data_IF_856949568266
#
_entry.id   IF_856949568266
#
_cell.length_a   1.000
_cell.length_b   1.000
_cell.length_c   1.000
_cell.angle_alpha   90.00
_cell.angle_beta   90.00
_cell.angle_gamma   90.00
#
_symmetry.space_group_name_H-M   'P 1'
#
loop_
_entity.id
_entity.type
_entity.pdbx_description
1 polymer ?
#
# COMPACT_ATOMS: atom_id res chain seq x y z
N UNK A 1 22.81 29.44 8.68
CA UNK A 1 24.35 29.74 7.97
C UNK A 1 24.67 28.56 9.17
N UNK A 2 25.58 27.61 8.51
CA UNK A 2 26.19 26.62 8.47
C UNK A 2 27.64 26.81 9.90
N UNK A 3 27.33 25.93 10.87
CA UNK A 3 28.36 26.06 12.33
C UNK A 3 29.32 24.70 11.83
N UNK A 4 30.22 25.19 11.52
CA UNK A 4 31.32 23.37 11.24
C UNK A 4 32.29 24.38 13.12
N UNK A 5 31.80 22.72 13.73
CA UNK A 5 32.58 22.49 14.80
C UNK A 5 34.03 21.67 14.78
N UNK A 6 34.72 22.59 15.67
CA UNK A 6 36.34 22.14 15.21
C UNK A 6 36.43 21.78 16.36
N UNK A 7 36.91 20.38 16.71
CA UNK A 7 37.45 20.01 18.55
C UNK A 7 39.14 20.14 17.87
N UNK A 8 39.93 20.36 18.71
CA UNK A 8 41.24 21.05 18.86
C UNK A 8 42.14 20.44 19.78
N UNK A 9 43.67 20.28 19.39
CA UNK A 9 44.49 20.05 20.22
C UNK A 9 45.12 21.52 20.07
N UNK A 10 45.28 21.96 18.46
CA UNK A 10 46.40 23.11 18.44
C UNK A 10 45.63 24.27 17.84
N UNK A 11 46.68 25.26 18.49
CA UNK A 11 46.12 26.66 17.41
C UNK A 11 46.01 26.60 16.27
N UNK A 12 47.35 25.76 15.40
CA UNK A 12 48.05 25.76 14.10
C UNK A 12 46.48 25.20 13.13
N UNK A 13 45.34 24.86 13.77
CA UNK A 13 44.23 24.07 13.10
C UNK A 13 43.15 25.17 13.17
N UNK A 14 43.16 26.40 14.08
CA UNK A 14 42.34 27.79 13.82
C UNK A 14 42.93 28.74 12.87
N UNK A 15 44.32 28.83 12.77
CA UNK A 15 44.51 29.96 11.43
C UNK A 15 44.40 28.76 10.19
N UNK A 16 44.37 27.83 9.87
CA UNK A 16 44.42 26.72 8.51
C UNK A 16 42.91 27.03 8.42
N UNK A 17 41.91 27.07 9.12
CA UNK A 17 40.73 27.02 8.82
C UNK A 17 39.61 28.31 8.83
N UNK A 18 40.31 29.36 9.57
CA UNK A 18 40.27 30.51 9.82
C UNK A 18 40.36 31.19 8.47
N UNK A 19 41.66 30.97 7.68
CA UNK A 19 42.23 31.58 6.66
C UNK A 19 41.18 31.07 5.15
N UNK A 20 40.87 29.81 5.23
CA UNK A 20 39.78 29.15 4.30
C UNK A 20 38.54 29.80 4.33
N UNK A 21 38.08 29.96 5.44
CA UNK A 21 37.27 31.11 5.67
C UNK A 21 37.11 32.40 5.02
N UNK A 22 38.22 33.34 5.33
CA UNK A 22 38.00 34.41 5.03
C UNK A 22 38.44 34.54 3.28
N UNK A 23 39.00 33.39 3.18
CA UNK A 23 39.65 33.77 1.53
C UNK A 23 38.59 32.95 0.50
N UNK A 24 37.49 32.01 0.50
CA UNK A 24 37.10 31.63 -0.16
C UNK A 24 35.45 31.17 0.11
N UNK A 25 34.68 31.69 1.26
CA UNK A 25 33.37 31.21 1.62
C UNK A 25 32.93 32.91 2.09
N UNK A 26 31.65 33.57 1.17
CA UNK A 26 31.46 34.25 2.25
C UNK A 26 30.18 34.11 3.68
N UNK A 27 30.53 35.30 4.36
CA UNK A 27 29.72 35.41 5.76
C UNK A 27 28.73 34.04 6.10
N UNK A 28 27.92 32.90 5.40
CA UNK A 28 27.25 32.03 5.35
C UNK A 28 27.68 30.52 6.30
N UNK A 29 29.79 30.90 6.50
CA UNK A 29 29.77 29.99 7.17
C UNK A 29 30.80 30.30 9.09
N UNK A 30 30.47 29.72 10.13
CA UNK A 30 31.01 29.98 11.75
C UNK A 30 32.09 28.64 11.55
N UNK A 31 33.32 28.77 12.21
CA UNK A 31 33.93 28.02 12.49
C UNK A 31 34.10 28.04 14.64
N UNK A 32 33.36 27.15 14.69
CA UNK A 32 33.47 26.94 16.41
C UNK A 32 34.60 26.04 16.79
N UNK A 33 35.86 26.65 16.91
CA UNK A 33 36.93 26.07 17.79
C UNK A 33 36.58 25.64 19.46
N UNK A 34 36.95 24.44 19.58
CA UNK A 34 36.61 23.91 21.24
C UNK A 34 37.64 22.97 21.48
N UNK A 35 38.53 24.10 22.66
CA UNK A 35 39.58 22.86 22.73
C UNK A 35 39.36 21.69 23.10
N UNK A 36 40.72 20.85 22.75
CA UNK A 36 39.79 18.92 23.60
C UNK A 36 39.81 18.58 25.31
N UNK A 37 40.17 19.35 25.88
CA UNK A 37 40.22 19.47 27.28
C UNK A 37 39.14 20.37 27.79
N UNK A 38 38.30 21.02 26.60
CA UNK A 38 36.96 21.61 26.98
C UNK A 38 35.75 21.08 26.36
N UNK A 39 35.68 19.46 26.33
CA UNK A 39 34.23 18.79 25.48
C UNK A 39 33.10 19.29 26.35
N UNK A 40 32.97 20.02 27.78
CA UNK A 40 31.47 20.12 28.24
C UNK A 40 30.83 20.92 27.11
N UNK A 41 31.83 21.74 26.33
CA UNK A 41 31.36 22.71 25.91
C UNK A 41 30.13 22.71 24.58
N UNK A 42 30.41 21.31 23.96
CA UNK A 42 29.65 20.99 22.97
C UNK A 42 28.21 20.76 23.26
N UNK A 43 27.74 20.52 24.27
CA UNK A 43 26.58 20.55 24.96
C UNK A 43 25.84 21.91 24.58
N UNK A 44 26.62 22.80 24.20
CA UNK A 44 26.26 24.12 24.05
C UNK A 44 26.02 24.09 22.37
N UNK A 45 26.57 23.81 21.76
CA UNK A 45 26.13 23.79 20.23
C UNK A 45 25.28 22.28 20.01
N UNK A 46 25.08 21.11 20.54
CA UNK A 46 24.47 19.92 20.83
C UNK A 46 22.99 20.52 20.10
N UNK A 47 21.88 21.89 20.09
CA UNK A 47 20.91 22.34 19.56
C UNK A 47 20.81 22.25 18.23
N UNK A 48 22.11 22.67 17.67
CA UNK A 48 22.12 22.99 16.23
C UNK A 48 21.81 21.85 15.21
N UNK A 49 21.21 22.25 14.09
CA UNK A 49 20.69 21.44 13.14
C UNK A 49 22.45 20.75 12.19
N UNK A 50 21.96 20.17 11.42
CA UNK A 50 22.89 20.10 9.99
C UNK A 50 24.72 20.32 10.53
N UNK A 51 25.31 19.92 11.66
CA UNK A 51 26.79 20.39 11.94
C UNK A 51 27.62 19.87 11.36
N UNK A 52 28.78 19.81 10.89
CA UNK A 52 29.97 19.32 10.19
C UNK A 52 31.31 19.30 11.65
N UNK A 53 31.01 18.19 12.12
CA UNK A 53 32.20 17.79 13.02
C UNK A 53 33.95 17.66 12.56
N UNK A 54 34.55 18.50 13.03
CA UNK A 54 36.32 18.57 12.15
C UNK A 54 36.92 18.45 14.08
N UNK A 55 37.42 17.07 13.88
CA UNK A 55 38.26 16.83 14.99
C UNK A 55 39.50 16.10 14.24
N UNK A 56 40.46 17.38 15.04
CA UNK A 56 41.93 17.02 15.49
C UNK A 56 42.34 15.78 15.94
N UNK A 57 43.46 14.87 14.88
CA UNK A 57 43.94 14.12 15.52
C UNK A 57 44.88 14.19 16.57
N UNK A 58 44.84 13.46 17.98
CA UNK A 58 45.14 13.69 19.50
C UNK A 58 45.72 12.20 19.22
N UNK A 59 45.76 11.52 20.70
CA UNK A 59 46.04 10.02 20.17
C UNK A 59 44.62 9.10 20.18
N UNK A 60 44.88 7.46 19.70
CA UNK A 60 43.58 6.70 19.10
C UNK A 60 42.77 6.54 20.32
N UNK A 61 42.71 6.54 21.55
CA UNK A 61 42.46 6.33 22.50
C UNK A 61 41.31 7.56 22.65
N UNK A 62 41.67 8.96 23.08
CA UNK A 62 41.08 9.84 22.91
C UNK A 62 40.26 10.47 21.87
N UNK A 63 40.62 10.33 20.44
CA UNK A 63 40.40 10.21 19.56
C UNK A 63 38.62 9.52 19.27
N UNK A 64 38.99 7.94 19.47
CA UNK A 64 37.55 7.31 19.64
C UNK A 64 36.70 7.76 20.70
N UNK A 65 37.24 7.89 21.67
CA UNK A 65 35.99 8.06 22.75
C UNK A 65 35.65 9.72 22.54
N UNK A 66 36.09 10.67 21.74
CA UNK A 66 35.03 12.10 21.29
C UNK A 66 34.40 11.64 19.94
N UNK A 67 34.39 10.55 19.23
CA UNK A 67 33.65 10.25 18.23
C UNK A 67 32.46 9.41 18.99
N UNK A 68 32.49 8.30 19.75
CA UNK A 68 31.70 7.65 20.35
C UNK A 68 31.11 8.73 21.14
N UNK A 69 31.30 9.39 21.89
CA UNK A 69 30.39 10.19 22.93
C UNK A 69 29.37 11.37 22.14
N UNK A 70 29.71 11.65 20.61
CA UNK A 70 29.11 12.67 19.72
C UNK A 70 27.61 11.53 19.24
N UNK A 71 26.96 12.15 19.83
CA UNK A 71 25.42 11.92 19.25
C UNK A 71 25.00 12.80 18.24
N UNK A 72 25.61 11.72 16.83
CA UNK A 72 25.15 12.17 15.61
C UNK A 72 23.82 12.07 15.04
N UNK A 73 23.28 12.72 13.98
CA UNK A 73 22.09 12.67 13.87
C UNK A 73 22.54 12.35 12.13
N UNK A 74 21.24 11.57 11.61
CA UNK A 74 21.63 10.86 9.93
C UNK A 74 21.82 11.64 9.28
N UNK A 75 22.03 13.23 9.27
CA UNK A 75 22.60 14.02 8.51
C UNK A 75 23.85 15.03 8.97
N UNK A 76 24.82 14.46 10.11
CA UNK A 76 25.74 14.89 10.54
C UNK A 76 26.91 14.50 10.38
N UNK A 77 28.24 14.56 10.07
CA UNK A 77 29.10 13.67 9.67
C UNK A 77 30.45 14.11 10.46
N UNK A 78 31.40 13.33 10.93
CA UNK A 78 32.90 13.36 11.25
C UNK A 78 33.75 13.65 9.85
N UNK A 79 34.87 14.45 10.25
CA UNK A 79 36.30 14.55 9.61
C UNK A 79 37.20 14.69 10.49
N UNK A 80 38.18 13.91 10.03
CA UNK A 80 39.33 13.40 11.35
C UNK A 80 40.47 14.73 10.58
N UNK A 81 40.89 15.68 11.58
CA UNK A 81 41.81 16.66 10.69
C UNK A 81 43.30 16.46 11.66
N UNK A 82 44.38 16.35 10.77
CA UNK A 82 45.86 15.96 10.91
C UNK A 82 46.49 16.60 10.18
N UNK A 83 48.35 16.46 10.41
CA UNK A 83 49.15 16.90 9.69
C UNK A 83 50.43 15.78 9.31
N UNK A 84 50.01 15.46 8.07
CA UNK A 84 51.02 14.32 8.42
C UNK A 84 52.37 14.31 8.22
N UNK A 85 53.29 15.78 8.74
CA UNK A 85 54.38 15.67 8.64
C UNK A 85 54.34 16.13 10.24
N UNK A 86 53.44 15.76 11.42
CA UNK A 86 53.92 15.61 12.65
C UNK A 86 53.80 14.55 12.86
N UNK A 87 53.22 13.44 12.57
CA UNK A 87 52.95 12.25 12.91
C UNK A 87 54.24 11.19 13.01
N UNK A 88 54.38 10.16 13.28
CA UNK A 88 55.06 8.82 12.97
C UNK A 88 54.10 8.09 12.42
N UNK A 89 54.59 6.48 12.12
CA UNK A 89 54.16 5.72 11.45
C UNK A 89 53.20 5.20 12.23
N UNK A 90 52.90 5.12 13.35
CA UNK A 90 51.94 4.09 14.77
C UNK A 90 50.62 5.23 14.62
N UNK A 91 51.35 6.45 14.69
CA UNK A 91 50.18 7.44 14.25
C UNK A 91 49.04 7.34 13.22
N UNK A 92 49.76 7.40 12.22
CA UNK A 92 49.21 7.19 10.48
C UNK A 92 48.25 5.76 10.49
N UNK A 93 48.59 4.48 11.25
CA UNK A 93 47.75 3.82 11.60
C UNK A 93 46.97 3.91 12.48
N UNK A 94 47.11 4.46 13.17
CA UNK A 94 45.93 4.84 14.21
C UNK A 94 44.96 5.48 13.49
N UNK A 95 45.36 6.59 12.79
CA UNK A 95 44.34 7.45 11.76
C UNK A 95 43.69 5.93 10.58
N UNK A 96 44.30 5.30 10.16
CA UNK A 96 43.49 4.40 9.42
C UNK A 96 42.66 3.36 10.15
N UNK A 97 43.27 3.29 11.12
CA UNK A 97 42.57 2.35 12.13
C UNK A 97 40.74 3.07 12.64
N UNK A 98 40.94 4.18 12.86
CA UNK A 98 39.89 5.20 13.31
C UNK A 98 39.17 5.03 12.35
N UNK A 99 39.19 5.61 10.94
CA UNK A 99 38.70 5.86 9.89
C UNK A 99 38.07 4.08 9.30
N UNK A 100 38.44 2.94 9.31
CA UNK A 100 37.84 2.02 9.01
C UNK A 100 36.57 1.79 10.16
N UNK A 101 36.92 1.51 11.29
CA UNK A 101 36.27 1.15 12.70
C UNK A 101 35.04 2.26 12.27
N UNK A 102 35.02 3.33 12.16
CA UNK A 102 34.21 4.34 12.70
C UNK A 102 33.01 4.98 10.85
N UNK A 103 32.37 4.14 11.21
CA UNK A 103 31.07 4.64 9.67
C UNK A 103 30.45 6.04 9.86
N UNK A 104 30.74 6.48 10.86
CA UNK A 104 30.47 7.93 10.98
C UNK A 104 31.46 9.06 10.61
N UNK A 105 33.09 8.68 10.31
CA UNK A 105 33.87 9.26 9.84
C UNK A 105 34.01 9.50 8.32
N UNK A 106 33.22 10.18 7.76
CA UNK A 106 33.27 10.77 6.25
C UNK A 106 34.44 10.55 5.95
N UNK A 107 35.67 11.03 5.95
CA UNK A 107 36.99 10.99 5.74
C UNK A 107 37.57 11.92 7.06
N UNK A 108 38.67 12.31 6.03
CA UNK A 108 39.98 13.48 6.54
C UNK A 108 40.52 14.62 6.13
N UNK A 109 41.04 15.27 6.55
CA UNK A 109 41.79 16.65 5.91
C UNK A 109 43.14 16.82 6.48
N UNK A 110 44.26 16.52 5.45
CA UNK A 110 46.07 17.12 6.49
C UNK A 110 46.13 17.89 5.93
N UNK A 111 46.10 18.73 6.98
CA UNK A 111 45.93 20.42 7.34
C UNK A 111 48.37 20.26 6.29
N UNK A 112 48.58 19.31 6.08
CA UNK A 112 50.51 19.93 5.44
C UNK A 112 49.63 20.24 4.08
N UNK A 113 48.74 20.00 3.47
CA UNK A 113 48.56 20.40 2.42
C UNK A 113 47.73 22.06 2.19
N UNK A 114 47.83 22.99 1.01
CA UNK A 114 47.12 24.16 0.84
C UNK A 114 45.82 24.11 1.59
N UNK A 115 45.15 24.68 1.74
CA UNK A 115 43.59 24.59 2.27
C UNK A 115 42.71 24.91 1.08
N UNK A 116 43.28 25.67 -0.18
CA UNK A 116 42.55 25.85 -1.48
C UNK A 116 42.22 24.12 -1.95
N UNK A 117 42.96 22.91 -1.67
CA UNK A 117 42.72 21.60 -2.08
C UNK A 117 41.13 21.22 -1.37
N UNK A 118 40.95 22.00 -0.15
CA UNK A 118 39.85 21.32 0.56
C UNK A 118 38.84 22.37 0.12
N UNK A 119 38.47 23.06 -0.76
CA UNK A 119 37.46 24.32 -1.17
C UNK A 119 36.81 23.92 -2.49
N UNK A 120 36.59 22.63 -2.70
CA UNK A 120 35.67 21.79 -3.67
C UNK A 120 34.95 21.01 -2.75
N UNK A 121 35.52 20.37 -1.63
CA UNK A 121 35.37 19.36 -0.91
C UNK A 121 34.23 20.46 0.22
N UNK A 122 34.70 21.25 0.76
CA UNK A 122 33.62 22.29 1.79
C UNK A 122 32.76 22.77 0.89
N UNK A 123 32.52 23.45 -0.16
CA UNK A 123 31.17 23.53 -0.93
C UNK A 123 30.28 22.48 -1.31
N UNK A 124 30.64 21.19 -1.27
CA UNK A 124 30.00 19.97 -1.21
C UNK A 124 29.33 19.80 -0.01
N UNK A 125 29.85 20.05 1.08
CA UNK A 125 29.53 19.84 2.45
C UNK A 125 28.59 20.97 2.60
N UNK A 126 28.57 21.99 2.35
CA UNK A 126 27.68 22.92 2.40
C UNK A 126 26.61 23.28 1.15
N UNK A 127 26.12 22.73 0.34
CA UNK A 127 25.77 22.55 -0.57
C UNK A 127 24.44 21.26 0.04
N UNK A 128 24.82 20.25 0.23
CA UNK A 128 24.70 19.37 1.34
C UNK A 128 23.80 19.33 2.37
N UNK A 129 24.21 20.22 2.97
CA UNK A 129 23.24 20.89 4.12
C UNK A 129 22.03 21.75 3.88
N UNK A 130 22.34 22.43 2.27
CA UNK A 130 21.14 23.09 2.17
C UNK A 130 20.13 22.24 1.52
N UNK A 131 20.51 21.04 0.93
CA UNK A 131 19.42 20.01 0.24
C UNK A 131 18.86 19.00 1.78
N UNK A 132 19.62 19.11 2.39
CA UNK A 132 18.68 18.07 3.79
C UNK A 132 17.78 19.00 4.13
N UNK A 133 17.71 20.66 4.53
CA UNK A 133 16.44 20.85 5.01
C UNK A 133 15.80 20.75 4.05
N UNK A 134 15.74 20.62 2.66
CA UNK A 134 14.79 20.16 1.75
C UNK A 134 14.14 19.05 1.57
N UNK A 135 14.90 18.07 2.10
CA UNK A 135 14.42 16.44 2.41
C UNK A 135 13.90 16.75 3.52
N UNK A 136 14.30 16.91 4.58
CA UNK A 136 13.08 17.03 5.85
C UNK A 136 11.92 17.70 6.12
N UNK A 137 11.80 18.62 4.94
CA UNK A 137 10.31 19.73 4.26
C UNK A 137 9.62 18.55 3.58
N UNK A 138 10.35 17.59 3.11
CA UNK A 138 9.49 16.39 2.08
C UNK A 138 9.14 15.25 2.99
N UNK A 139 10.08 14.69 4.16
CA UNK A 139 9.66 13.57 5.23
C UNK A 139 8.95 14.12 5.37
N UNK A 140 9.13 15.35 6.33
CA UNK A 140 7.10 15.49 6.93
C UNK A 140 6.21 15.63 6.48
N UNK A 141 6.22 15.83 4.99
CA UNK A 141 4.72 15.66 4.05
C UNK A 141 4.85 14.74 3.90
N UNK A 142 5.69 13.23 4.07
CA UNK A 142 5.44 12.15 3.43
C UNK A 142 4.85 11.27 4.85
N UNK A 143 5.07 11.91 6.26
CA UNK A 143 4.27 11.39 7.32
C UNK A 143 3.09 11.97 7.37
N UNK A 144 3.38 13.53 6.72
CA UNK A 144 1.59 13.82 6.96
C UNK A 144 0.65 13.05 5.93
N UNK A 145 1.19 12.93 4.70
CA UNK A 145 0.74 12.25 3.92
C UNK A 145 0.02 10.27 4.48
N UNK A 146 1.23 10.04 5.05
CA UNK A 146 0.82 8.72 5.88
C UNK A 146 0.38 9.19 7.21
N UNK A 147 0.13 9.97 7.91
CA UNK A 147 -1.04 10.25 9.00
C UNK A 147 -1.98 10.34 8.37
N UNK A 148 -2.69 11.18 7.44
CA UNK A 148 -3.73 11.28 6.29
C UNK A 148 -4.10 10.04 6.23
N UNK A 149 -2.99 9.26 5.23
CA UNK A 149 -3.99 8.20 4.78
C UNK A 149 -4.57 7.24 5.89
N UNK A 150 -3.54 7.08 6.91
CA UNK A 150 -3.91 6.21 8.08
C UNK A 150 -4.94 6.75 9.24
N UNK A 151 -5.38 7.34 8.95
CA UNK A 151 -6.59 8.44 9.57
C UNK A 151 -7.61 7.93 8.68
N UNK A 152 -7.28 8.34 7.30
CA UNK A 152 -8.60 7.75 5.96
C UNK A 152 -8.80 6.33 6.13
N UNK A 153 -7.86 5.25 6.31
CA UNK A 153 -7.96 3.83 6.75
C UNK A 153 -8.81 3.33 8.02
N UNK A 154 -8.30 4.42 9.11
CA UNK A 154 -8.86 4.16 10.55
C UNK A 154 -10.66 4.85 10.33
N UNK A 155 -11.04 5.58 9.48
CA UNK A 155 -12.49 5.89 9.41
C UNK A 155 -12.98 5.13 8.35
N UNK A 156 -12.29 4.86 7.22
CA UNK A 156 -13.22 3.71 6.57
C UNK A 156 -12.87 1.94 7.31
N UNK A 157 -12.42 1.58 8.01
CA UNK A 157 -12.38 0.50 9.03
C UNK A 157 -13.72 0.86 9.96
N UNK A 158 -13.71 2.16 10.51
CA UNK A 158 -14.98 2.34 11.72
C UNK A 158 -16.30 2.65 10.89
N UNK A 159 -16.32 3.04 9.17
CA UNK A 159 -17.34 2.97 8.49
C UNK A 159 -17.44 1.70 8.18
N UNK A 160 -16.63 0.18 7.78
CA UNK A 160 -16.95 -1.07 7.70
C UNK A 160 -17.49 -1.37 9.13
N UNK A 161 -17.32 -1.43 10.00
CA UNK A 161 -18.13 -1.87 11.43
C UNK A 161 -19.36 -1.38 11.42
N UNK A 162 -19.39 -0.50 11.23
CA UNK A 162 -20.56 0.45 11.08
C UNK A 162 -21.51 -0.03 9.93
N UNK A 163 -21.03 -0.40 8.82
CA UNK A 163 -21.71 -1.04 7.70
C UNK A 163 -22.00 -2.11 8.53
N UNK A 164 -21.48 -3.13 9.07
CA UNK A 164 -21.71 -4.49 9.19
C UNK A 164 -22.49 -4.75 10.07
N UNK A 165 -22.64 -3.44 11.12
CA UNK A 165 -24.15 -3.36 11.84
C UNK A 165 -25.16 -3.06 11.39
N UNK A 166 -25.20 -2.55 10.58
CA UNK A 166 -26.15 -2.07 9.55
C UNK A 166 -26.95 -2.47 8.43
N UNK A 167 -25.92 -3.55 7.84
CA UNK A 167 -26.37 -4.14 6.38
C UNK A 167 -27.07 -5.39 7.07
N UNK A 168 -28.65 -5.38 7.04
CA UNK A 168 -29.52 -6.13 6.57
C UNK A 168 -28.86 -6.85 5.03
N UNK A 169 -29.46 -8.01 5.12
CA UNK A 169 -29.51 -9.05 3.72
C UNK A 169 -29.91 -8.12 2.79
N UNK A 170 -29.43 -7.54 1.90
CA UNK A 170 -30.01 -6.63 1.22
C UNK A 170 -31.18 -7.27 0.07
N UNK A 171 -32.12 -7.21 0.27
CA UNK A 171 -33.24 -7.39 -0.96
C UNK A 171 -33.62 -6.31 -2.08
N UNK A 172 -33.54 -6.83 -3.39
CA UNK A 172 -34.09 -5.99 -4.85
C UNK A 172 -34.84 -6.97 -5.41
N UNK A 173 -35.94 -6.23 -5.72
CA UNK A 173 -36.93 -7.09 -6.77
C UNK A 173 -37.62 -5.94 -7.58
N UNK A 174 -36.86 -6.82 -8.71
CA UNK A 174 -37.77 -6.48 -10.17
C UNK A 174 -38.64 -7.18 -10.49
N UNK A 175 -39.16 -7.17 -11.58
CA UNK A 175 -40.27 -7.70 -12.84
C UNK A 175 -39.57 -9.08 -12.38
N UNK A 176 -40.30 -9.60 -11.73
CA UNK A 176 -40.08 -11.73 -11.99
C UNK A 176 -38.74 -12.00 -11.46
N UNK A 177 -37.80 -10.90 -10.75
CA UNK A 177 -36.57 -11.79 -10.36
C UNK A 177 -36.74 -10.79 -9.38
N UNK A 178 -36.11 -12.21 -7.99
CA UNK A 178 -35.82 -11.33 -6.92
C UNK A 178 -33.74 -11.50 -6.38
N UNK A 179 -33.62 -11.17 -5.98
CA UNK A 179 -32.10 -10.73 -5.55
C UNK A 179 -31.64 -10.16 -4.37
N UNK A 180 -31.04 -11.72 -3.33
CA UNK A 180 -30.75 -10.96 -2.29
C UNK A 180 -29.19 -11.19 -2.03
N UNK A 181 -28.49 -10.63 -0.86
CA UNK A 181 -26.90 -10.46 -1.26
C UNK A 181 -26.77 -10.43 0.41
N UNK A 182 -25.60 -11.21 0.94
CA UNK A 182 -25.10 -10.82 2.18
C UNK A 182 -23.47 -11.17 1.74
N UNK A 183 -22.98 -9.77 3.08
CA UNK A 183 -21.40 -9.51 3.06
C UNK A 183 -21.42 -10.36 4.57
N UNK A 184 -20.28 -10.46 4.77
CA UNK A 184 -19.17 -10.46 5.87
C UNK A 184 -18.37 -10.12 5.83
N UNK A 185 -17.64 -9.16 6.55
CA UNK A 185 -16.42 -8.98 6.64
C UNK A 185 -15.09 -9.99 7.35
N UNK A 186 -14.29 -9.71 6.71
CA UNK A 186 -13.06 -10.77 7.33
C UNK A 186 -11.64 -9.58 7.64
N UNK A 187 -10.85 -10.73 8.26
CA UNK A 187 -9.09 -9.53 8.91
C UNK A 187 -8.64 -9.49 7.93
N UNK A 188 -8.17 -9.98 6.67
CA UNK A 188 -7.36 -9.99 5.66
C UNK A 188 -7.65 -8.60 5.15
N UNK A 189 -6.71 -7.84 4.68
CA UNK A 189 -7.01 -5.95 4.10
C UNK A 189 -7.18 -6.89 2.34
N UNK A 190 -7.80 -5.63 1.88
CA UNK A 190 -9.13 -6.10 0.84
C UNK A 190 -10.29 -5.88 0.64
N UNK A 191 -11.00 -5.57 0.05
CA UNK A 191 -12.45 -5.36 0.16
C UNK A 191 -13.29 -6.77 -0.82
N UNK A 192 -14.12 -7.30 -0.81
CA UNK A 192 -15.27 -7.57 -1.40
C UNK A 192 -16.50 -6.29 -1.85
N UNK A 193 -16.74 -6.14 -3.06
CA UNK A 193 -17.76 -5.04 -3.70
C UNK A 193 -18.68 -5.39 -4.27
N UNK A 194 -20.68 -5.15 -4.33
CA UNK A 194 -21.15 -5.70 -5.02
C UNK A 194 -21.99 -5.09 -5.26
N UNK A 195 -22.50 -4.92 -6.55
CA UNK A 195 -23.59 -3.43 -7.02
C UNK A 195 -24.28 -4.07 -7.82
N UNK A 196 -25.46 -3.06 -8.51
CA UNK A 196 -26.53 -3.79 -9.04
C UNK A 196 -27.06 -2.53 -10.04
N UNK A 197 -27.16 -2.70 -11.27
CA UNK A 197 -27.82 -1.72 -11.99
C UNK A 197 -28.71 -2.37 -12.93
N UNK A 198 -30.23 -1.54 -12.61
CA UNK A 198 -31.19 -2.35 -13.28
C UNK A 198 -31.42 -1.46 -13.82
N UNK A 199 -32.36 -1.99 -14.71
CA UNK A 199 -33.26 -1.51 -16.34
C UNK A 199 -34.25 -2.16 -16.00
N UNK A 200 -35.64 -1.77 -16.94
CA UNK A 200 -37.20 -2.52 -16.51
C UNK A 200 -37.18 -4.24 -16.94
N UNK A 201 -35.83 -4.38 -17.98
CA UNK A 201 -36.18 -5.70 -18.41
C UNK A 201 -34.87 -6.28 -18.16
N UNK A 202 -33.48 -5.80 -17.68
CA UNK A 202 -32.31 -6.08 -17.70
C UNK A 202 -31.42 -5.74 -16.74
N UNK A 203 -30.39 -6.03 -16.23
CA UNK A 203 -29.60 -5.68 -14.65
C UNK A 203 -28.11 -6.03 -15.19
N UNK A 204 -27.44 -5.50 -15.04
CA UNK A 204 -26.42 -5.52 -14.73
C UNK A 204 -26.09 -6.15 -13.24
N UNK A 205 -24.94 -7.08 -13.26
CA UNK A 205 -24.24 -7.32 -11.63
C UNK A 205 -22.87 -6.84 -11.75
N UNK A 206 -22.61 -6.38 -10.92
CA UNK A 206 -21.33 -6.44 -9.91
C UNK A 206 -20.68 -6.93 -9.53
N UNK A 207 -19.48 -7.98 -9.15
CA UNK A 207 -19.10 -8.59 -7.52
C UNK A 207 -18.03 -8.83 -8.15
N UNK A 208 -16.94 -7.69 -7.24
CA UNK A 208 -15.27 -7.78 -7.42
C UNK A 208 -14.66 -8.28 -5.74
N UNK A 209 -13.80 -8.65 -5.61
CA UNK A 209 -12.58 -9.47 -4.31
C UNK A 209 -11.36 -8.21 -5.49
N UNK A 210 -11.00 -7.65 -3.86
CA UNK A 210 -9.79 -7.03 -4.17
C UNK A 210 -8.73 -7.40 -2.81
N UNK A 211 -7.12 -7.04 -3.14
CA UNK A 211 -6.32 -7.09 -1.67
C UNK A 211 -6.22 -6.02 -1.47
N UNK A 212 -6.89 -4.97 -1.72
CA UNK A 212 -6.37 -3.57 -1.74
C UNK A 212 -7.40 -2.38 -1.52
N UNK A 213 -8.06 -1.97 -0.84
CA UNK A 213 -8.91 -0.18 -0.76
C UNK A 213 -8.70 0.39 -1.79
N UNK A 214 -7.58 1.03 -2.58
CA UNK A 214 -7.11 1.97 -3.34
C UNK A 214 -7.74 0.49 -4.89
N UNK A 215 -7.85 -0.55 -4.81
CA UNK A 215 -8.23 -0.80 -6.22
C UNK A 215 -9.83 -0.72 -6.35
N UNK A 216 -9.97 -1.43 -5.04
CA UNK A 216 -11.93 -1.39 -4.62
C UNK A 216 -12.33 -0.09 -5.29
N UNK A 217 -11.77 1.21 -4.57
CA UNK A 217 -11.97 2.08 -5.18
C UNK A 217 -12.43 2.99 -6.36
N UNK A 218 -11.22 2.19 -7.14
CA UNK A 218 -10.91 2.70 -8.54
C UNK A 218 -12.24 1.65 -9.38
N UNK A 219 -11.88 0.33 -9.31
CA UNK A 219 -13.30 -0.11 -9.58
C UNK A 219 -14.37 0.77 -9.37
N UNK A 220 -15.04 0.68 -7.93
CA UNK A 220 -16.19 1.48 -7.94
C UNK A 220 -16.50 3.10 -8.30
N UNK A 221 -15.39 3.80 -8.52
CA UNK A 221 -15.97 5.11 -9.25
C UNK A 221 -16.17 4.67 -10.79
N UNK A 222 -15.12 4.06 -11.43
CA UNK A 222 -15.93 2.88 -12.86
C UNK A 222 -17.25 2.85 -12.74
N UNK A 223 -17.33 1.98 -11.98
CA UNK A 223 -18.89 1.63 -11.80
C UNK A 223 -20.00 2.47 -11.71
N UNK A 224 -19.75 3.62 -11.14
CA UNK A 224 -20.30 4.90 -10.73
C UNK A 224 -20.58 5.45 -12.33
N UNK A 225 -20.19 5.55 -13.46
CA UNK A 225 -20.01 6.13 -14.49
C UNK A 225 -20.36 4.87 -15.47
N UNK A 226 -20.17 3.63 -15.52
CA UNK A 226 -21.56 2.55 -15.69
C UNK A 226 -22.75 3.25 -15.74
N UNK A 227 -23.14 3.53 -14.34
CA UNK A 227 -25.14 3.43 -13.97
C UNK A 227 -25.40 4.98 -14.65
N UNK A 228 -24.66 6.12 -14.77
CA UNK A 228 -24.94 7.32 -15.68
C UNK A 228 -25.08 7.02 -17.22
N UNK A 229 -24.69 6.02 -17.53
CA UNK A 229 -24.82 5.42 -19.15
C UNK A 229 -26.68 5.04 -19.48
N UNK A 230 -26.77 5.29 -20.57
CA UNK A 230 -28.26 4.99 -21.08
C UNK A 230 -28.50 3.60 -21.69
N UNK A 231 -27.84 2.84 -21.56
CA UNK A 231 -27.19 1.42 -22.26
C UNK A 231 -26.68 1.10 -21.90
N UNK A 232 -26.70 -0.36 -21.42
CA UNK A 232 -25.85 -1.10 -20.80
C UNK A 232 -25.27 -2.09 -21.97
N UNK A 233 -24.94 -1.96 -23.21
CA UNK A 233 -24.82 -3.03 -24.03
C UNK A 233 -23.17 -4.01 -24.08
N UNK A 234 -22.90 -4.80 -24.20
CA UNK A 234 -21.54 -5.93 -24.50
C UNK A 234 -20.17 -4.53 -24.67
N UNK A 235 -20.43 -4.02 -25.11
CA UNK A 235 -19.37 -3.00 -25.66
C UNK A 235 -18.95 -2.12 -24.79
N UNK A 236 -20.20 -1.57 -23.89
CA UNK A 236 -19.91 -0.23 -22.97
C UNK A 236 -19.44 -1.66 -21.37
N UNK A 237 -19.62 -2.67 -21.27
CA UNK A 237 -18.91 -3.51 -20.03
C UNK A 237 -17.39 -3.91 -21.06
N UNK A 238 -17.23 -3.90 -21.93
CA UNK A 238 -16.00 -3.85 -22.26
C UNK A 238 -14.89 -3.26 -22.54
N UNK A 239 -15.44 -1.70 -22.37
CA UNK A 239 -15.02 -0.84 -21.86
C UNK A 239 -14.65 -0.26 -20.96
N UNK A 240 -15.35 -0.84 -19.76
CA UNK A 240 -15.04 -0.81 -18.09
C UNK A 240 -13.85 -1.44 -17.94
N UNK A 241 -13.79 -2.85 -18.55
CA UNK A 241 -12.71 -3.54 -18.26
C UNK A 241 -10.77 -2.94 -18.75
N UNK A 242 -11.53 -2.41 -20.03
CA UNK A 242 -10.22 -1.57 -20.42
C UNK A 242 -9.78 -0.61 -19.72
N UNK A 243 -10.91 -0.11 -19.15
CA UNK A 243 -10.69 1.19 -18.06
C UNK A 243 -10.19 1.37 -16.82
N UNK A 244 -10.71 0.30 -16.24
CA UNK A 244 -10.42 -0.63 -14.84
C UNK A 244 -8.51 -1.32 -15.31
N UNK A 245 -8.54 -1.81 -16.50
CA UNK A 245 -7.05 -2.33 -16.72
C UNK A 245 -6.01 -1.37 -16.61
N UNK A 246 -6.75 -0.24 -17.56
CA UNK A 246 -5.44 0.80 -17.83
C UNK A 246 -4.92 1.46 -16.48
N UNK A 247 -6.46 2.03 -15.69
CA UNK A 247 -5.72 2.86 -14.62
C UNK A 247 -5.21 1.72 -13.18
N UNK A 248 -5.35 0.62 -12.83
CA UNK A 248 -4.87 -0.34 -11.93
C UNK A 248 -3.91 -0.87 -12.76
N UNK A 249 -3.28 -0.55 -14.01
CA UNK A 249 -2.29 -1.09 -14.29
C UNK A 249 -1.18 -0.11 -14.11
N UNK A 250 -1.47 1.31 -14.06
CA UNK A 250 -0.61 2.36 -13.81
C UNK A 250 -0.45 2.52 -11.99
N UNK A 251 -1.24 2.14 -11.96
CA UNK A 251 -1.09 1.60 -10.21
C UNK A 251 -0.11 0.36 -9.83
N UNK A 252 0.04 -0.23 -10.71
CA UNK A 252 0.68 -1.64 -10.66
C UNK A 252 0.02 -3.32 -10.08
N UNK A 253 -1.31 -2.90 -9.72
CA UNK A 253 -1.80 -3.66 -9.68
C UNK A 253 -2.10 -4.65 -11.48
N UNK A 254 -2.90 -5.75 -11.23
CA UNK A 254 -3.62 -6.30 -12.09
C UNK A 254 -2.86 -7.43 -13.24
N UNK A 255 -1.38 -7.69 -12.37
CA UNK A 255 -0.38 -8.24 -13.01
C UNK A 255 -0.63 -9.71 -12.42
N UNK A 256 -1.17 -9.85 -11.52
CA UNK A 256 -1.67 -11.29 -10.97
C UNK A 256 -2.95 -11.71 -10.98
N UNK A 257 -3.84 -12.14 -11.29
CA UNK A 257 -5.31 -12.76 -11.09
C UNK A 257 -5.72 -12.39 -9.41
N UNK A 258 -4.90 -12.92 -8.32
CA UNK A 258 -5.23 -12.67 -7.38
C UNK A 258 -5.39 -11.28 -6.77
N UNK A 259 -4.17 -10.27 -7.49
CA UNK A 259 -4.58 -8.54 -7.06
C UNK A 259 -5.75 -8.12 -7.34
N UNK A 260 -6.45 -8.98 -8.38
CA UNK A 260 -8.17 -8.20 -8.47
C UNK A 260 -8.49 -9.39 -9.16
N UNK A 261 -10.13 -9.73 -8.40
CA UNK A 261 -11.02 -10.73 -9.31
C UNK A 261 -12.60 -9.67 -9.54
N UNK A 262 -12.72 -9.92 -10.63
CA UNK A 262 -13.93 -9.30 -11.75
C UNK A 262 -14.88 -10.15 -11.97
N UNK A 263 -16.23 -10.48 -11.48
CA UNK A 263 -17.55 -10.77 -12.35
C UNK A 263 -18.23 -9.64 -12.21
N UNK A 264 -18.79 -9.30 -13.85
CA UNK A 264 -19.48 -8.36 -14.37
C UNK A 264 -20.55 -9.09 -15.14
N UNK A 265 -21.56 -9.05 -15.16
CA UNK A 265 -22.37 -9.49 -16.35
C UNK A 265 -24.23 -9.26 -16.25
N UNK A 266 -24.58 -8.82 -17.78
CA UNK A 266 -25.84 -8.41 -17.28
C UNK A 266 -26.91 -9.68 -18.26
N UNK A 267 -28.05 -9.49 -17.40
CA UNK A 267 -29.17 -10.06 -17.14
C UNK A 267 -29.74 -9.99 -17.97
N UNK A 268 -30.20 -10.25 -19.30
CA UNK A 268 -31.41 -10.31 -19.97
C UNK A 268 -33.14 -10.93 -19.41
N UNK A 269 -33.54 -10.23 -19.14
CA UNK A 269 -35.13 -10.87 -18.48
C UNK A 269 -35.73 -11.87 -19.59
N UNK A 270 -35.63 -10.94 -20.61
CA UNK A 270 -36.51 -11.37 -21.86
C UNK A 270 -36.11 -12.68 -22.83
N UNK A 271 -34.64 -12.37 -22.52
CA UNK A 271 -34.28 -14.11 -23.74
C UNK A 271 -33.59 -14.72 -22.71
N UNK A 272 -33.50 -14.53 -20.70
CA UNK A 272 -33.20 -15.24 -19.77
C UNK A 272 -31.91 -16.34 -20.05
N UNK A 273 -30.89 -15.12 -20.44
CA UNK A 273 -29.44 -15.16 -21.06
C UNK A 273 -29.17 -13.99 -20.42
N UNK A 274 -27.93 -14.49 -19.40
CA UNK A 274 -26.82 -14.20 -18.91
C UNK A 274 -25.23 -14.09 -19.57
N UNK A 275 -24.95 -12.60 -19.79
CA UNK A 275 -23.65 -12.41 -20.56
C UNK A 275 -23.02 -11.83 -19.89
N UNK A 276 -21.06 -11.78 -19.83
CA UNK A 276 -20.64 -11.11 -19.25
C UNK A 276 -19.25 -11.60 -19.48
N UNK A 277 -19.02 -11.57 -17.84
CA UNK A 277 -16.89 -11.71 -17.80
C UNK A 277 -16.70 -12.32 -16.28
N UNK A 278 -15.99 -13.47 -16.42
CA UNK A 278 -15.01 -14.02 -15.03
C UNK A 278 -13.85 -13.86 -15.04
N UNK A 279 -13.00 -12.91 -14.27
CA UNK A 279 -12.13 -12.73 -14.14
C UNK A 279 -11.96 -13.26 -12.17
N UNK A 280 -10.79 -14.22 -12.07
CA UNK A 280 -11.01 -14.91 -10.81
C UNK A 280 -11.85 -16.24 -10.34
N UNK A 281 -11.89 -16.61 -9.02
CA UNK A 281 -12.13 -17.75 -8.87
C UNK A 281 -13.84 -17.42 -8.15
N UNK A 282 -14.62 -17.04 -9.37
CA UNK A 282 -16.10 -16.55 -8.45
C UNK A 282 -16.70 -17.92 -9.06
N UNK A 283 -18.04 -18.21 -8.07
CA UNK A 283 -18.73 -19.84 -8.42
C UNK A 283 -20.28 -19.33 -8.44
N UNK A 284 -20.77 -19.60 -9.79
CA UNK A 284 -22.07 -19.35 -9.98
C UNK A 284 -22.52 -21.05 -9.74
N UNK A 285 -23.80 -21.06 -8.94
CA UNK A 285 -24.13 -22.35 -8.54
C UNK A 285 -25.86 -22.51 -8.87
N UNK A 286 -26.28 -23.35 -9.70
CA UNK A 286 -27.73 -23.50 -10.03
C UNK A 286 -28.05 -24.45 -9.53
N UNK A 287 -29.88 -24.32 -9.42
CA UNK A 287 -30.28 -25.58 -8.51
C UNK A 287 -30.84 -26.54 -10.11
N UNK A 288 -30.43 -26.15 -11.47
CA UNK A 288 -30.95 -26.38 -12.50
C UNK A 288 -29.81 -26.99 -13.77
N UNK A 289 -28.90 -26.34 -13.39
CA UNK A 289 -28.13 -26.23 -14.65
C UNK A 289 -26.35 -26.55 -14.31
N UNK A 290 -26.24 -27.00 -13.04
CA UNK A 290 -24.94 -27.09 -12.64
C UNK A 290 -23.72 -25.82 -12.17
N UNK A 291 -22.71 -25.51 -12.39
CA UNK A 291 -22.06 -25.01 -11.48
C UNK A 291 -20.94 -24.69 -12.73
N UNK A 292 -20.80 -23.07 -12.51
CA UNK A 292 -20.01 -22.33 -13.61
C UNK A 292 -19.21 -21.99 -12.65
N UNK A 293 -17.55 -22.37 -12.64
CA UNK A 293 -16.46 -22.05 -11.90
C UNK A 293 -15.85 -20.44 -12.60
N UNK A 294 -15.21 -20.03 -12.17
CA UNK A 294 -14.32 -18.47 -12.47
C UNK A 294 -12.67 -19.12 -13.09
N UNK A 295 -11.83 -18.42 -13.29
CA UNK A 295 -10.55 -19.06 -13.59
C UNK A 295 -9.50 -18.48 -13.19
N UNK A 296 -7.93 -18.18 -13.74
CA UNK A 296 -7.13 -17.81 -13.15
C UNK A 296 -6.73 -16.72 -13.93
N UNK A 297 -7.37 -15.68 -14.74
CA UNK A 297 -7.03 -15.24 -15.56
C UNK A 297 -7.12 -13.65 -14.91
N UNK A 298 -6.09 -12.77 -15.11
CA UNK A 298 -5.61 -11.17 -14.65
C UNK A 298 -7.13 -10.55 -15.38
N UNK A 299 -6.98 -9.69 -14.81
CA UNK A 299 -8.82 -8.45 -15.48
C UNK A 299 -7.76 -8.04 -16.38
N UNK A 300 -7.65 -8.50 -17.86
CA UNK A 300 -6.96 -8.15 -18.89
C UNK A 300 -7.75 -8.07 -20.48
N UNK A 301 -7.98 -7.02 -21.46
CA UNK A 301 -8.84 -7.08 -22.47
C UNK A 301 -8.18 -8.41 -23.01
N UNK A 302 -7.02 -8.48 -23.61
CA UNK A 302 -6.21 -10.20 -23.94
C UNK A 302 -6.74 -11.52 -23.31
N UNK A 303 -7.12 -11.49 -22.23
CA UNK A 303 -7.85 -12.79 -21.55
C UNK A 303 -9.54 -12.78 -21.99
N UNK A 304 -10.23 -11.81 -22.11
CA UNK A 304 -11.86 -11.41 -22.22
C UNK A 304 -12.46 -11.96 -22.90
N UNK A 305 -11.63 -12.90 -24.31
CA UNK A 305 -12.59 -14.40 -24.65
C UNK A 305 -12.75 -14.87 -23.67
N UNK A 306 -11.39 -15.25 -22.82
CA UNK A 306 -11.66 -16.62 -22.00
C UNK A 306 -12.60 -16.52 -21.46
N UNK A 307 -12.32 -14.99 -20.37
CA UNK A 307 -13.17 -14.76 -19.38
C UNK A 307 -14.71 -14.89 -19.74
N UNK A 308 -15.15 -14.52 -20.86
CA UNK A 308 -16.48 -14.70 -21.37
C UNK A 308 -17.24 -15.73 -20.91
N UNK A 309 -18.45 -15.38 -20.54
CA UNK A 309 -19.50 -16.39 -19.92
C UNK A 309 -21.15 -16.03 -20.80
N UNK A 310 -21.33 -17.15 -21.02
CA UNK A 310 -22.93 -16.85 -21.83
C UNK A 310 -24.22 -17.97 -21.06
N UNK A 311 -24.60 -17.22 -20.02
CA UNK A 311 -25.25 -18.56 -19.23
C UNK A 311 -26.92 -17.93 -19.51
N UNK A 312 -27.24 -18.99 -19.84
CA UNK A 312 -29.20 -19.26 -19.98
C UNK A 312 -29.39 -19.57 -18.86
N UNK A 313 -30.56 -18.79 -18.58
CA UNK A 313 -31.43 -19.43 -17.29
C UNK A 313 -32.87 -19.80 -17.47
N UNK A 314 -33.96 -19.82 -16.51
CA UNK A 314 -35.58 -20.62 -16.75
C UNK A 314 -36.07 -19.76 -15.41
N UNK A 315 -36.96 -19.82 -15.66
CA UNK A 315 -38.29 -19.78 -14.72
C UNK A 315 -38.35 -20.80 -13.98
N UNK A 316 -38.37 -19.94 -12.27
CA UNK A 316 -38.34 -20.96 -11.08
C UNK A 316 -36.78 -20.95 -10.73
N UNK A 317 -36.03 -20.79 -11.26
CA UNK A 317 -34.25 -20.86 -11.37
C UNK A 317 -33.77 -20.13 -10.51
N UNK A 318 -32.91 -21.10 -9.19
CA UNK A 318 -32.43 -20.60 -8.33
C UNK A 318 -30.94 -20.35 -8.65
N UNK A 319 -30.39 -19.16 -8.36
CA UNK A 319 -28.71 -18.93 -8.65
C UNK A 319 -28.24 -18.37 -7.97
N UNK A 320 -27.20 -18.46 -6.72
CA UNK A 320 -26.05 -18.14 -6.15
C UNK A 320 -24.69 -17.78 -6.40
N UNK A 321 -24.43 -17.05 -6.68
CA UNK A 321 -23.13 -16.59 -7.40
C UNK A 321 -22.44 -16.02 -5.73
N UNK A 322 -21.00 -16.44 -5.47
CA UNK A 322 -20.13 -16.92 -4.82
C UNK A 322 -18.71 -16.02 -5.12
N UNK A 323 -18.57 -14.88 -3.99
CA UNK A 323 -17.24 -14.62 -4.06
C UNK A 323 -15.88 -15.81 -3.82
N UNK A 324 -14.42 -15.47 -4.12
CA UNK A 324 -13.79 -16.74 -3.68
C UNK A 324 -13.96 -17.08 -2.15
N UNK A 325 -13.56 -15.64 -1.27
CA UNK A 325 -13.83 -15.55 0.16
C UNK A 325 -14.75 -16.58 0.23
N UNK A 326 -16.25 -16.78 0.13
CA UNK A 326 -16.55 -17.72 0.88
C UNK A 326 -16.46 -19.38 0.30
N UNK A 327 -15.75 -19.33 -0.39
CA UNK A 327 -14.85 -20.92 -0.88
C UNK A 327 -13.59 -21.16 -0.18
N UNK A 328 -13.28 -19.59 0.45
CA UNK A 328 -11.50 -20.23 1.10
C UNK A 328 -11.57 -20.03 2.53
N UNK A 329 -13.02 -19.73 3.21
CA UNK A 329 -13.57 -19.77 4.48
C UNK A 329 -14.04 -21.24 4.43
N UNK A 330 -14.90 -21.49 3.41
CA UNK A 330 -15.57 -22.89 3.57
C UNK A 330 -14.21 -24.10 3.38
N UNK A 331 -13.27 -23.92 2.67
CA UNK A 331 -12.35 -24.66 3.03
C UNK A 331 -11.30 -25.00 4.22
N UNK A 332 -11.55 -23.89 4.97
CA UNK A 332 -10.98 -24.04 6.32
C UNK A 332 -11.79 -25.18 7.47
N UNK A 333 -13.16 -24.76 7.01
CA UNK A 333 -14.62 -25.40 7.31
C UNK A 333 -14.37 -26.74 7.48
N UNK A 334 -13.70 -27.90 6.98
CA UNK A 334 -13.24 -28.97 7.18
C UNK A 334 -13.08 -30.23 6.03
N UNK A 335 -12.49 -30.90 5.90
CA UNK A 335 -12.74 -31.99 4.90
C UNK A 335 -13.84 -32.80 4.35
N UNK A 336 -14.86 -32.90 4.92
CA UNK A 336 -16.27 -33.52 5.42
C UNK A 336 -17.55 -33.07 4.84
N UNK A 337 -17.65 -31.62 4.23
CA UNK A 337 -18.73 -30.80 3.39
C UNK A 337 -18.21 -29.97 2.09
N UNK A 338 -18.69 -30.21 0.75
CA UNK A 338 -18.70 -29.88 -0.44
C UNK A 338 -19.82 -28.60 -0.31
N UNK A 339 -19.26 -27.31 -0.39
CA UNK A 339 -19.97 -26.27 -0.57
C UNK A 339 -21.37 -26.59 -1.48
N UNK A 340 -20.88 -27.41 -2.38
CA UNK A 340 -21.78 -27.34 -3.53
C UNK A 340 -22.93 -28.23 -3.01
N UNK A 341 -22.57 -29.40 -2.62
CA UNK A 341 -23.61 -30.32 -1.95
C UNK A 341 -24.42 -29.34 -0.89
N UNK A 342 -24.34 -28.67 0.04
CA UNK A 342 -24.43 -28.21 0.76
C UNK A 342 -25.93 -26.78 0.18
N UNK A 343 -25.19 -25.87 -0.73
CA UNK A 343 -26.08 -25.69 -1.37
C UNK A 343 -27.31 -26.25 -2.17
N UNK A 344 -26.83 -27.65 -2.80
CA UNK A 344 -27.97 -28.27 -3.79
C UNK A 344 -28.62 -28.58 -2.59
N UNK A 345 -28.29 -29.01 -1.23
CA UNK A 345 -29.58 -29.61 -0.18
C UNK A 345 -30.49 -28.36 0.23
N UNK A 346 -30.32 -26.96 0.05
CA UNK A 346 -30.44 -26.01 0.68
C UNK A 346 -31.03 -25.28 -0.23
N UNK A 347 -31.55 -25.25 -1.90
CA UNK A 347 -31.92 -24.99 -2.69
C UNK A 347 -33.57 -24.61 -2.90
N UNK A 348 -33.87 -25.61 -1.73
CA UNK A 348 -35.64 -25.99 -1.45
C UNK A 348 -35.94 -24.38 -0.38
N UNK A 349 -34.92 -24.29 0.30
CA UNK A 349 -35.14 -23.22 1.17
C UNK A 349 -35.37 -21.53 0.42
N UNK A 350 -35.92 -20.84 1.27
CA UNK A 350 -35.90 -19.49 0.57
C UNK A 350 -34.88 -18.59 0.42
N UNK A 351 -34.47 -18.32 0.01
CA UNK A 351 -33.44 -17.03 -0.32
C UNK A 351 -32.31 -16.59 0.48
N UNK A 352 -33.72 -15.74 1.44
CA UNK A 352 -33.08 -15.49 3.01
C UNK A 352 -32.52 -16.61 4.18
N UNK A 353 -33.11 -17.87 3.96
CA UNK A 353 -32.69 -18.97 4.89
C UNK A 353 -31.61 -19.70 4.83
N UNK A 354 -31.12 -19.86 2.71
CA UNK A 354 -30.21 -20.36 2.40
C UNK A 354 -28.78 -19.23 2.89
N UNK A 355 -29.08 -18.07 2.70
CA UNK A 355 -28.16 -17.77 2.95
C UNK A 355 -27.22 -16.97 4.19
N UNK A 356 -28.52 -17.20 5.34
CA UNK A 356 -28.41 -17.17 6.55
C UNK A 356 -27.76 -18.40 7.05
N UNK A 357 -27.89 -19.57 6.61
CA UNK A 357 -27.30 -20.55 7.13
C UNK A 357 -26.07 -21.08 6.37
N UNK A 358 -25.67 -20.27 4.95
CA UNK A 358 -24.55 -20.58 4.32
C UNK A 358 -23.54 -19.79 5.56
N UNK A 359 -23.96 -18.09 5.38
CA UNK A 359 -23.33 -17.23 6.82
C UNK A 359 -23.09 -18.13 7.88
N UNK A 360 -24.02 -18.30 8.36
CA UNK A 360 -23.69 -19.16 9.89
C UNK A 360 -23.00 -19.94 9.97
N UNK A 361 -22.51 -20.95 8.83
CA UNK A 361 -21.52 -22.10 8.67
C UNK A 361 -20.05 -21.28 8.45
N UNK A 362 -20.00 -20.48 7.63
CA UNK A 362 -18.80 -20.16 6.98
C UNK A 362 -18.64 -18.97 8.71
N UNK A 363 -19.19 -18.48 9.94
CA UNK A 363 -18.93 -18.20 10.81
C UNK A 363 -18.67 -19.25 12.22
N UNK A 364 -19.03 -20.53 11.83
CA UNK A 364 -19.00 -21.66 12.85
C UNK A 364 -17.47 -22.21 13.48
N UNK A 365 -16.56 -21.64 12.77
CA UNK A 365 -15.17 -22.28 13.57
C UNK A 365 -14.43 -20.46 13.64
N UNK A 366 -15.31 -19.70 13.14
CA UNK A 366 -14.44 -18.26 13.92
C UNK A 366 -14.12 -17.86 15.24
N UNK A 367 -13.12 -17.80 15.39
CA UNK A 367 -13.41 -17.49 17.15
C UNK A 367 -13.28 -16.45 17.68
N UNK A 368 -12.91 -15.25 16.18
CA UNK A 368 -13.28 -13.84 16.01
C UNK A 368 -14.69 -13.54 15.83
N UNK A 369 -15.36 -12.23 15.89
CA UNK A 369 -16.55 -11.95 15.12
C UNK A 369 -16.27 -12.33 13.60
N UNK A 370 -14.69 -11.40 13.28
CA UNK A 370 -14.94 -11.68 11.32
C UNK A 370 -14.60 -13.10 10.83
N UNK A 371 -14.37 -13.20 10.03
CA UNK A 371 -14.33 -14.00 9.10
C UNK A 371 -12.98 -13.90 8.98
N UNK A 372 -11.89 -14.83 8.22
CA UNK A 372 -10.70 -14.90 7.77
C UNK A 372 -10.27 -13.96 6.76
N UNK A 373 -11.36 -14.43 5.47
CA UNK A 373 -11.74 -13.39 4.26
C UNK A 373 -13.08 -12.92 4.06
N UNK A 374 -12.74 -11.68 3.43
CA UNK A 374 -14.41 -10.97 3.19
C UNK A 374 -14.83 -12.08 2.69
N UNK A 375 -16.83 -11.96 2.78
CA UNK A 375 -17.05 -13.21 1.62
C UNK A 375 -18.48 -12.45 1.52
N UNK A 376 -19.00 -12.58 0.20
CA UNK A 376 -20.22 -12.03 -0.47
C UNK A 376 -21.07 -13.29 -1.42
N UNK A 377 -22.28 -13.00 -1.23
CA UNK A 377 -22.77 -14.07 -1.48
C UNK A 377 -24.21 -13.66 -2.33
N UNK A 378 -24.80 -14.07 -3.84
CA UNK A 378 -25.92 -13.15 -4.37
C UNK A 378 -26.64 -14.57 -4.72
N UNK A 379 -27.64 -14.69 -4.21
CA UNK A 379 -29.20 -15.38 -4.10
C UNK A 379 -29.90 -14.38 -5.13
N UNK A 380 -29.88 -15.17 -6.62
CA UNK A 380 -30.91 -14.61 -7.54
C UNK A 380 -32.04 -15.49 -8.31
N UNK A 381 -32.94 -15.55 -7.49
CA UNK A 381 -34.24 -16.24 -8.11
C UNK A 381 -35.41 -15.48 -8.92
N UNK A 382 -35.36 -16.50 -9.63
CA UNK A 382 -36.19 -16.33 -11.19
C UNK A 382 -37.93 -16.75 -10.96
N UNK A 383 -38.49 -15.56 -10.78
CA UNK A 383 -40.47 -15.99 -10.92
C UNK A 383 -40.49 -17.16 -11.55
N UNK A 384 -41.37 -18.11 -10.76
CA UNK A 384 -41.96 -19.47 -12.28
C UNK A 384 -43.30 -18.47 -13.35
N UNK A 385 -44.25 -17.34 -12.50
CA UNK A 385 -44.82 -16.47 -12.86
C UNK A 385 -44.38 -15.26 -13.42
N UNK A 386 -42.96 -15.24 -13.95
CA UNK A 386 -42.23 -13.81 -14.57
C UNK A 386 -43.26 -13.82 -15.96
N UNK A 387 -43.77 -12.62 -16.18
CA UNK A 387 -44.69 -12.26 -17.34
C UNK A 387 -43.77 -11.10 -18.04
N UNK A 388 -42.72 -11.10 -18.95
CA UNK A 388 -42.26 -10.53 -19.55
C UNK A 388 -43.15 -9.94 -20.59
N UNK A 389 -43.29 -8.77 -20.39
CA UNK A 389 -43.84 -8.07 -22.06
C UNK A 389 -42.91 -8.35 -23.29
N UNK A 390 -42.76 -9.45 -24.33
CA UNK A 390 -42.35 -9.05 -25.36
C UNK A 390 -42.48 -7.40 -26.05
#
# INVERSE_FOLDING_TARGET
MSKIITIRNSESVDYYFTNLCKDFFDSDLEFVFIPGNQLEQLEKYSKFQNKIFLIEMFDEDFTQNIISNLNLNDDEEIYLVFNSNTFNTEDLLAIKKILIENNSVGGWIDTNYEVEFYVPFFRYLLKRQESGEKIGKLKNVGKQLEGLVGNTLAELQRVKNIHEQVVPMRNEKMKGVEILSKYSAGEKSGGDFFDIISDKNEFVLLLTTSVSYVVSSVILAHFEVLKKKKSLDDKVIWDLIGDIESELGELGFGKKAEDIQLFVAKFDLKKFTAKGYIFGKFELISNMKGIVTGNDYPVKKVFADKAHIDIPFKRGEKIVLLSPGVRNNFAELVKENDLTCFLRDNFSKSGKALLNELFFNLHKNSREDFLIYDASAIFIEVSKNAIFQV
#
